data_IF_744894002049
#
_entry.id   IF_744894002049
#
_cell.length_a   1.000
_cell.length_b   1.000
_cell.length_c   1.000
_cell.angle_alpha   90.00
_cell.angle_beta   90.00
_cell.angle_gamma   90.00
#
_symmetry.space_group_name_H-M   'P 1'
#
loop_
_entity.id
_entity.type
_entity.pdbx_description
1 polymer ?
#
# COMPACT_ATOMS: atom_id res chain seq x y z
N UNK A 1 22.71 16.62 -8.56
CA UNK A 1 21.63 15.71 -8.34
C UNK A 1 21.79 14.21 -8.53
N UNK A 2 21.99 13.41 -7.93
CA UNK A 2 21.51 11.80 -8.45
C UNK A 2 20.41 11.54 -8.87
N UNK A 3 19.41 10.78 -8.03
CA UNK A 3 17.93 10.59 -8.39
C UNK A 3 17.37 12.24 -8.07
N UNK A 4 16.09 11.60 -9.19
CA UNK A 4 15.23 12.54 -9.12
C UNK A 4 13.89 12.40 -8.86
N UNK A 5 13.73 11.29 -8.75
CA UNK A 5 12.21 11.17 -8.27
C UNK A 5 12.41 9.53 -7.28
N UNK A 6 11.12 9.33 -6.80
CA UNK A 6 11.04 7.67 -6.31
C UNK A 6 9.99 6.89 -7.44
N UNK A 7 10.46 5.99 -8.21
CA UNK A 7 10.32 5.19 -9.05
C UNK A 7 9.17 4.65 -8.25
N UNK A 8 9.31 3.13 -7.65
CA UNK A 8 8.07 2.57 -6.96
C UNK A 8 8.99 2.18 -5.76
N UNK A 9 7.89 1.21 -5.22
CA UNK A 9 8.15 0.85 -3.84
C UNK A 9 7.58 -1.12 -4.38
N UNK A 10 8.71 -1.65 -3.69
CA UNK A 10 8.54 -3.22 -3.73
C UNK A 10 8.35 -4.37 -2.54
N UNK A 11 7.59 -4.81 -2.20
CA UNK A 11 7.25 -5.65 -1.09
C UNK A 11 6.79 -7.29 -1.85
N UNK A 12 7.43 -7.56 -0.64
CA UNK A 12 7.67 -9.28 -0.55
C UNK A 12 5.83 -9.60 0.15
N UNK A 13 5.43 -10.48 -0.76
CA UNK A 13 4.11 -10.99 -0.25
C UNK A 13 4.09 -12.66 -0.45
N UNK A 14 3.69 -13.26 0.68
CA UNK A 14 3.50 -14.68 0.67
C UNK A 14 2.46 -15.51 -0.48
N UNK A 15 1.74 -14.57 -0.74
CA UNK A 15 0.31 -15.25 -1.81
C UNK A 15 0.04 -13.54 -2.66
N UNK A 16 -0.01 -13.86 -4.02
CA UNK A 16 0.25 -12.58 -4.95
C UNK A 16 -1.26 -12.28 -4.95
N UNK A 17 -2.03 -13.19 -5.15
CA UNK A 17 -3.77 -12.91 -5.67
C UNK A 17 -4.33 -12.34 -4.58
N UNK A 18 -4.09 -12.54 -3.36
CA UNK A 18 -4.97 -12.28 -1.88
C UNK A 18 -4.19 -10.30 -2.13
N UNK A 19 -2.69 -9.93 -2.08
CA UNK A 19 -1.76 -9.12 -2.54
C UNK A 19 -2.81 -8.10 -3.58
N UNK A 20 -2.98 -8.21 -4.17
CA UNK A 20 -3.11 -7.57 -5.39
C UNK A 20 -4.59 -7.39 -5.20
N UNK A 21 -5.52 -8.26 -4.56
CA UNK A 21 -7.20 -7.66 -3.98
C UNK A 21 -7.35 -6.64 -3.04
N UNK A 22 -6.12 -6.57 -2.39
CA UNK A 22 -5.59 -5.66 -1.09
C UNK A 22 -5.25 -4.42 -1.38
N UNK A 23 -4.78 -4.50 -2.39
CA UNK A 23 -3.92 -3.07 -2.76
C UNK A 23 -5.18 -2.52 -3.79
N UNK A 24 -5.76 -3.28 -4.81
CA UNK A 24 -7.35 -2.54 -5.77
C UNK A 24 -8.24 -2.55 -4.56
N UNK A 25 -8.31 -2.58 -3.54
CA UNK A 25 -9.30 -2.21 -2.72
C UNK A 25 -8.62 -0.61 -2.25
N UNK A 26 -7.69 -0.52 -2.58
CA UNK A 26 -6.60 0.77 -1.51
C UNK A 26 -6.92 2.11 -3.19
N UNK A 27 -7.25 1.32 -4.00
CA UNK A 27 -7.48 2.00 -5.23
C UNK A 27 -6.15 1.65 -6.43
N UNK A 28 -5.22 1.05 -6.23
CA UNK A 28 -4.23 0.64 -6.80
C UNK A 28 -5.15 -0.02 -8.52
N UNK A 29 -4.14 -0.17 -9.50
CA UNK A 29 -4.56 -0.91 -10.87
C UNK A 29 -3.31 -1.82 -11.07
N UNK A 30 -3.68 -3.14 -11.79
CA UNK A 30 -2.66 -4.08 -12.03
C UNK A 30 -2.24 -3.27 -13.73
N UNK A 31 -0.88 -3.08 -14.10
CA UNK A 31 -0.84 -3.34 -14.78
C UNK A 31 0.36 -4.58 -15.74
N UNK A 32 0.61 -4.49 -17.09
CA UNK A 32 1.74 -5.53 -17.27
C UNK A 32 2.91 -5.41 -16.92
N UNK A 33 2.92 -7.07 -16.52
CA UNK A 33 4.17 -7.30 -15.89
C UNK A 33 5.37 -8.33 -16.75
N UNK A 34 5.89 -7.88 -17.12
CA UNK A 34 6.97 -9.67 -18.29
C UNK A 34 7.55 -10.35 -16.95
N UNK A 35 7.74 -11.64 -17.51
CA UNK A 35 8.00 -12.83 -16.98
C UNK A 35 9.38 -12.20 -16.54
N UNK A 36 9.66 -12.45 -15.23
CA UNK A 36 10.57 -12.06 -14.31
C UNK A 36 11.63 -13.46 -13.91
N UNK A 37 10.53 -14.61 -13.82
CA UNK A 37 11.01 -15.66 -13.49
C UNK A 37 10.80 -16.31 -12.13
N UNK A 38 10.16 -15.28 -11.95
CA UNK A 38 9.21 -15.11 -10.32
C UNK A 38 7.97 -14.96 -10.29
N UNK A 39 6.77 -15.23 -9.41
CA UNK A 39 5.29 -14.49 -9.28
C UNK A 39 5.89 -13.24 -8.55
N UNK A 40 4.67 -12.10 -9.27
CA UNK A 40 4.40 -10.74 -8.83
C UNK A 40 3.84 -10.31 -9.61
N UNK A 41 3.71 -9.10 -9.22
CA UNK A 41 2.47 -8.15 -9.92
C UNK A 41 3.23 -6.84 -9.78
N UNK A 42 2.77 -6.13 -10.94
CA UNK A 42 3.18 -4.48 -10.81
C UNK A 42 1.74 -3.76 -10.89
N UNK A 43 1.24 -2.88 -9.98
CA UNK A 43 0.39 -2.10 -9.74
C UNK A 43 0.69 -0.45 -9.71
N UNK A 44 -0.45 0.52 -10.23
CA UNK A 44 -0.07 1.69 -10.33
C UNK A 44 -1.33 2.43 -9.59
N UNK A 45 -1.24 3.35 -8.87
CA UNK A 45 -2.32 4.38 -8.50
C UNK A 45 -2.36 5.42 -9.07
N UNK A 46 -3.43 5.48 -9.91
CA UNK A 46 -3.66 6.76 -11.39
C UNK A 46 -2.41 6.78 -12.15
N UNK A 47 -1.87 5.92 -12.54
CA UNK A 47 -0.26 6.48 -12.42
C UNK A 47 0.71 7.46 -12.20
N UNK A 48 0.32 7.84 -10.98
CA UNK A 48 1.28 8.38 -10.34
C UNK A 48 2.40 7.75 -9.47
N UNK A 49 2.24 6.30 -9.22
CA UNK A 49 3.60 6.02 -8.22
C UNK A 49 3.02 4.17 -9.06
N UNK A 50 4.09 3.65 -9.01
CA UNK A 50 4.16 1.99 -9.18
C UNK A 50 4.31 1.61 -7.71
N UNK A 51 3.40 0.04 -7.76
CA UNK A 51 4.15 -0.67 -6.47
C UNK A 51 4.72 -1.88 -7.21
N UNK A 52 5.31 -2.75 -6.72
CA UNK A 52 6.08 -4.24 -7.13
C UNK A 52 5.61 -4.94 -6.36
N UNK A 53 4.59 -6.04 -6.52
CA UNK A 53 4.92 -7.07 -5.02
C UNK A 53 5.40 -8.29 -6.30
N UNK A 54 6.45 -8.73 -5.03
CA UNK A 54 7.20 -9.95 -5.14
C UNK A 54 6.42 -10.93 -4.47
N UNK A 55 6.94 -12.57 -5.14
CA UNK A 55 6.00 -13.66 -4.60
C UNK A 55 7.29 -13.85 -3.62
N UNK A 56 7.78 -13.72 -2.56
CA UNK A 56 9.10 -14.07 -2.05
C UNK A 56 8.19 -13.75 -0.15
N UNK A 57 9.13 -15.18 0.54
CA UNK A 57 9.25 -14.33 2.04
C UNK A 57 8.89 -13.15 2.59
N UNK A 58 7.71 -12.37 3.29
CA UNK A 58 8.13 -11.33 3.46
C UNK A 58 9.16 -11.01 4.84
N UNK A 59 9.55 -10.04 5.10
CA UNK A 59 10.13 -9.96 6.79
C UNK A 59 9.45 -9.36 7.25
N UNK A 60 9.29 -9.60 8.93
CA UNK A 60 8.76 -8.58 9.86
C UNK A 60 8.37 -7.16 9.87
N UNK A 61 7.48 -6.59 9.55
CA UNK A 61 7.48 -5.23 8.98
C UNK A 61 7.18 -4.61 10.60
N UNK A 62 8.67 -4.21 11.28
CA UNK A 62 8.64 -3.18 12.12
C UNK A 62 9.16 -1.79 11.99
N UNK A 63 7.93 -1.00 12.17
CA UNK A 63 8.72 0.40 11.97
C UNK A 63 8.42 0.48 10.24
N UNK A 64 8.52 -0.46 9.38
CA UNK A 64 8.97 -0.07 7.90
C UNK A 64 7.67 -0.15 7.17
N UNK A 65 7.12 1.05 6.18
CA UNK A 65 5.82 1.34 6.02
C UNK A 65 6.04 2.38 4.94
N UNK A 66 5.00 2.76 3.73
CA UNK A 66 4.62 3.39 3.13
C UNK A 66 3.61 4.02 3.15
N UNK A 67 3.46 5.32 2.62
CA UNK A 67 2.13 6.12 2.87
C UNK A 67 1.15 6.55 1.91
N UNK A 68 0.04 6.47 1.43
CA UNK A 68 -0.87 6.91 0.70
C UNK A 68 -1.44 8.07 1.04
N UNK A 69 -1.94 9.25 0.14
CA UNK A 69 -2.14 10.21 0.59
C UNK A 69 -4.28 9.92 0.47
N UNK A 70 -4.57 10.55 0.96
CA UNK A 70 -6.24 10.11 1.07
C UNK A 70 -7.15 11.76 1.24
N UNK A 71 -8.01 11.78 0.27
CA UNK A 71 -8.54 13.30 1.01
C UNK A 71 -9.23 13.31 2.11
N UNK A 72 -9.92 12.08 2.35
CA UNK A 72 -10.55 12.39 3.77
C UNK A 72 -10.64 10.66 4.20
N UNK A 73 -9.62 10.80 5.32
CA UNK A 73 -9.73 9.42 5.78
C UNK A 73 -10.46 8.77 6.76
N UNK A 74 -11.58 9.66 7.16
CA UNK A 74 -13.13 8.93 7.89
C UNK A 74 -13.41 8.27 6.36
N UNK A 75 -13.63 8.89 5.42
CA UNK A 75 -14.79 8.13 4.71
C UNK A 75 -14.02 7.28 3.84
N UNK A 76 -12.43 7.37 3.10
CA UNK A 76 -11.70 6.40 2.80
C UNK A 76 -11.92 4.82 4.25
N UNK A 77 -11.99 5.34 5.57
CA UNK A 77 -12.01 3.55 6.78
C UNK A 77 -12.92 3.25 6.40
N UNK A 78 -14.49 4.04 6.01
CA UNK A 78 -15.99 3.37 6.12
C UNK A 78 -16.20 2.66 4.53
N UNK A 79 -15.04 3.17 3.66
CA UNK A 79 -15.14 2.11 2.39
C UNK A 79 -14.13 1.10 2.23
N UNK A 80 -13.16 0.84 3.15
CA UNK A 80 -12.62 -0.21 3.28
C UNK A 80 -13.15 -0.83 4.47
N UNK A 81 -13.98 -0.61 5.65
CA UNK A 81 -14.47 -1.10 6.12
C UNK A 81 -15.85 -2.11 5.54
N UNK A 82 -16.27 -1.73 4.27
CA UNK A 82 -17.13 -2.91 3.15
C UNK A 82 -16.74 -3.46 2.95
N UNK A 83 -15.18 -3.78 2.62
CA UNK A 83 -13.96 -4.61 2.17
C UNK A 83 -13.74 -5.24 3.12
N UNK A 84 -13.64 -5.64 4.15
CA UNK A 84 -13.44 -6.11 5.15
C UNK A 84 -11.92 -5.69 5.86
N UNK A 85 -11.51 -4.25 5.33
CA UNK A 85 -10.24 -3.85 5.62
C UNK A 85 -10.69 -2.72 6.77
N UNK A 86 -9.38 -2.98 8.20
CA UNK A 86 -9.70 -2.52 8.85
C UNK A 86 -8.69 -1.98 9.57
N UNK A 87 -8.18 -0.54 10.15
CA UNK A 87 -6.88 -0.46 10.53
C UNK A 87 -6.57 -0.94 11.85
N UNK A 88 -5.28 -1.06 12.24
CA UNK A 88 -4.61 -1.59 13.47
C UNK A 88 -4.53 -0.78 14.17
N UNK A 89 -4.47 0.52 13.68
CA UNK A 89 -4.51 2.25 14.67
C UNK A 89 -4.13 2.73 14.07
N UNK A 90 -5.02 4.16 14.53
CA UNK A 90 -5.08 5.40 14.11
C UNK A 90 -4.20 6.08 14.70
N UNK A 91 -4.04 8.00 13.96
CA UNK A 91 -3.26 8.43 14.83
C UNK A 91 -3.23 10.09 14.13
N UNK A 92 -2.83 11.14 14.78
CA UNK A 92 -2.86 12.38 14.40
C UNK A 92 -1.22 12.95 14.89
N UNK A 93 -0.77 14.07 13.35
CA UNK A 93 0.19 14.67 14.05
C UNK A 93 -0.34 15.81 14.09
N UNK A 94 -0.60 16.66 15.25
CA UNK A 94 -0.92 17.86 15.27
C UNK A 94 -0.68 19.17 14.20
N UNK A 95 -1.57 19.62 13.42
CA UNK A 95 -1.39 20.44 13.02
C UNK A 95 -0.68 20.41 11.05
N UNK A 96 -0.23 18.41 11.27
CA UNK A 96 0.60 18.18 10.23
C UNK A 96 -0.72 16.96 9.53
N UNK A 97 -0.98 16.16 10.05
CA UNK A 97 -1.71 15.17 9.21
C UNK A 97 -2.51 14.07 10.12
N UNK A 98 -3.51 13.57 9.83
CA UNK A 98 -4.72 12.46 10.24
C UNK A 98 -3.73 11.24 9.82
N UNK A 99 -3.74 9.90 10.67
CA UNK A 99 -2.95 8.78 10.31
C UNK A 99 -4.18 7.67 10.36
N UNK A 100 -3.93 6.74 9.35
CA UNK A 100 -4.50 5.23 9.65
C UNK A 100 -3.17 4.08 9.14
N UNK A 101 -3.32 3.25 10.15
CA UNK A 101 -2.32 2.15 9.89
C UNK A 101 -3.30 0.52 9.59
N UNK A 102 -2.73 0.01 7.92
CA UNK A 102 -3.16 -1.21 7.91
C UNK A 102 -2.09 -2.04 7.43
N UNK A 103 -2.16 -3.27 7.51
CA UNK A 103 -1.74 -4.67 7.27
C UNK A 103 -2.33 -5.22 6.17
N UNK A 104 -1.55 -5.53 5.32
CA UNK A 104 -1.91 -6.17 4.30
C UNK A 104 -1.86 -8.08 3.97
N UNK A 105 -2.36 -8.76 3.62
CA UNK A 105 -2.72 -9.96 4.02
C UNK A 105 -0.81 -10.77 4.50
N UNK A 106 -0.32 -10.07 4.03
CA UNK A 106 1.75 -10.58 4.49
C UNK A 106 2.01 -9.99 5.50
N UNK A 107 1.18 -9.19 6.04
CA UNK A 107 1.56 -8.34 7.35
C UNK A 107 2.67 -6.97 7.07
N UNK A 108 2.58 -6.79 5.66
CA UNK A 108 2.98 -5.26 5.57
C UNK A 108 2.45 -3.96 6.33
N UNK A 109 3.37 -2.81 6.41
CA UNK A 109 2.87 -2.11 6.52
C UNK A 109 2.03 -1.57 5.90
N UNK A 110 0.42 -0.12 5.83
CA UNK A 110 0.62 0.58 4.66
C UNK A 110 0.01 1.39 5.63
N UNK A 111 0.31 2.95 5.56
CA UNK A 111 -0.03 4.44 5.84
C UNK A 111 -1.04 4.72 4.83
N UNK A 112 -2.45 5.46 5.62
CA UNK A 112 -3.40 6.42 4.83
C UNK A 112 -2.81 7.84 5.91
N UNK A 113 -2.35 8.76 5.26
CA UNK A 113 -2.22 9.80 5.54
C UNK A 113 -3.37 10.74 5.06
N UNK A 114 -4.03 12.00 5.46
CA UNK A 114 -4.53 13.21 5.43
C UNK A 114 -3.98 14.11 5.60
N UNK A 115 -3.33 15.15 4.79
CA UNK A 115 -2.97 16.25 4.99
C UNK A 115 -3.55 17.06 5.74
N UNK A 116 -3.20 17.82 7.06
CA UNK A 116 -4.27 19.34 7.57
C UNK A 116 -3.88 20.00 6.79
#
# INVERSE_FOLDING_TARGET
>A
MVANAVHHVSLNVSDVPPAIQFYEALGFREFERPDLGFDGAWMTLNGMGELHLLGFPPPDAVGQHFALQVDDIDAALDELTTKGISPTRTGEIEGICRQAFLRDPSGNEVELNQTL
#
